data_IF_137367869711
#
_entry.id   IF_137367869711
#
_cell.length_a   1.000
_cell.length_b   1.000
_cell.length_c   1.000
_cell.angle_alpha   90.00
_cell.angle_beta   90.00
_cell.angle_gamma   90.00
#
_symmetry.space_group_name_H-M   'P 1'
#
loop_
_entity.id
_entity.type
_entity.pdbx_description
1 polymer ?
#
# COMPACT_ATOMS: atom_id res chain seq x y z
N UNK A 1 -10.65 19.17 7.22
CA UNK A 1 -11.25 19.84 6.41
C UNK A 1 -11.69 19.05 5.47
N UNK A 2 -12.75 19.02 4.47
CA UNK A 2 -12.78 17.87 3.10
C UNK A 2 -13.06 19.06 1.96
N UNK A 3 -12.30 20.18 2.02
CA UNK A 3 -12.38 21.15 0.90
C UNK A 3 -11.23 21.35 -0.06
N UNK A 4 -11.63 21.66 -0.95
CA UNK A 4 -10.69 22.14 -2.11
C UNK A 4 -9.86 23.54 -1.61
N UNK A 5 -9.18 23.22 -0.72
CA UNK A 5 -8.16 24.45 -0.27
C UNK A 5 -7.06 24.16 -0.30
N UNK A 6 -5.67 24.86 -0.73
CA UNK A 6 -4.46 24.41 -0.22
C UNK A 6 -4.35 25.72 1.01
N UNK A 7 -3.28 25.12 1.50
CA UNK A 7 -2.15 25.81 2.78
C UNK A 7 -1.29 26.14 2.08
N UNK A 8 -0.65 27.49 2.50
CA UNK A 8 0.62 28.05 2.76
C UNK A 8 1.42 27.62 4.15
N UNK A 9 2.32 26.88 3.70
CA UNK A 9 2.80 26.30 5.00
C UNK A 9 4.56 26.59 4.52
N UNK A 10 5.75 26.68 5.99
CA UNK A 10 6.66 26.66 6.21
C UNK A 10 7.19 25.21 6.19
N UNK A 11 7.61 24.74 5.33
CA UNK A 11 8.29 23.40 5.16
C UNK A 11 9.55 23.16 6.34
N UNK A 12 10.27 23.97 6.69
CA UNK A 12 11.38 24.27 7.95
C UNK A 12 10.78 23.89 8.93
N UNK A 13 9.41 24.44 9.24
CA UNK A 13 8.83 24.16 10.42
C UNK A 13 7.93 23.29 10.68
N UNK A 14 7.77 22.34 10.02
CA UNK A 14 7.12 21.14 9.69
C UNK A 14 8.54 19.92 9.98
N UNK A 15 9.72 19.93 10.15
CA UNK A 15 10.49 18.89 10.43
C UNK A 15 10.59 18.67 11.63
N UNK A 16 10.17 17.46 12.14
CA UNK A 16 10.86 17.41 14.26
C UNK A 16 12.25 17.60 13.85
N UNK A 17 12.60 17.76 15.54
CA UNK A 17 13.83 17.82 15.89
C UNK A 17 14.56 16.52 15.65
N UNK A 18 15.83 17.25 14.78
CA UNK A 18 16.63 16.10 13.95
C UNK A 18 16.29 15.29 13.09
N UNK A 19 15.46 15.79 11.92
CA UNK A 19 14.88 15.55 10.93
C UNK A 19 16.12 14.81 10.32
N UNK A 20 16.61 16.44 10.05
CA UNK A 20 18.17 16.05 9.04
C UNK A 20 19.12 14.71 9.17
N UNK A 21 19.30 14.45 10.58
CA UNK A 21 19.94 13.40 10.56
C UNK A 21 19.09 12.24 10.61
N UNK A 22 17.85 12.02 10.39
CA UNK A 22 16.97 10.50 10.47
C UNK A 22 17.39 9.84 8.75
N UNK A 23 17.43 8.63 9.30
CA UNK A 23 17.83 7.66 8.22
C UNK A 23 17.19 6.02 7.98
N UNK A 24 16.98 5.45 6.93
CA UNK A 24 16.10 4.11 6.75
C UNK A 24 16.92 3.42 7.62
N UNK A 25 16.29 2.39 8.28
CA UNK A 25 17.12 1.44 8.74
C UNK A 25 17.90 0.68 7.48
N UNK A 26 18.72 -0.11 8.04
CA UNK A 26 19.57 -0.97 6.70
C UNK A 26 18.76 -2.30 6.37
N UNK A 27 18.87 -2.28 5.03
CA UNK A 27 18.06 -3.35 4.50
C UNK A 27 19.40 -4.27 3.81
N UNK A 28 19.82 -5.17 3.56
CA UNK A 28 20.89 -6.19 3.03
C UNK A 28 20.67 -6.87 1.62
N UNK A 29 19.21 -7.31 2.03
CA UNK A 29 18.46 -8.15 0.37
C UNK A 29 16.77 -7.61 0.62
N UNK A 30 16.13 -7.75 -0.65
CA UNK A 30 14.92 -7.17 -0.56
C UNK A 30 13.88 -9.23 0.24
N UNK A 31 15.09 -9.97 0.27
CA UNK A 31 14.30 -11.01 0.56
C UNK A 31 14.50 -11.33 2.26
N UNK A 32 15.16 -10.31 2.88
CA UNK A 32 14.84 -10.37 4.34
C UNK A 32 13.68 -9.12 4.61
N UNK A 33 13.04 -8.74 4.25
CA UNK A 33 11.41 -8.18 4.03
C UNK A 33 10.74 -8.74 4.82
N UNK A 34 10.31 -8.51 6.12
CA UNK A 34 8.58 -8.92 6.57
C UNK A 34 7.79 -7.73 7.02
N UNK A 35 6.81 -7.88 6.10
CA UNK A 35 6.22 -6.95 6.41
C UNK A 35 4.72 -7.10 7.05
N UNK A 36 4.51 -6.01 7.64
CA UNK A 36 3.30 -5.80 8.95
C UNK A 36 2.26 -4.60 8.33
N UNK A 37 1.44 -4.85 7.66
CA UNK A 37 0.05 -4.14 7.39
C UNK A 37 -0.70 -3.79 8.82
N UNK A 38 -0.94 -2.23 8.40
CA UNK A 38 -1.65 -1.77 9.71
C UNK A 38 -2.42 -0.64 9.29
N UNK A 39 -3.68 -0.49 9.39
CA UNK A 39 -4.49 1.00 9.54
C UNK A 39 -3.60 1.69 10.71
N UNK A 40 -3.49 2.90 10.33
CA UNK A 40 -3.09 3.88 11.63
C UNK A 40 -3.85 4.29 12.92
N UNK A 41 -4.81 4.19 12.51
CA UNK A 41 -6.23 4.39 13.78
C UNK A 41 -6.30 2.92 14.05
N UNK A 42 -6.48 1.69 13.52
CA UNK A 42 -7.47 0.66 14.59
C UNK A 42 -5.88 -0.24 14.95
N UNK A 43 -4.49 -0.17 14.84
CA UNK A 43 -3.59 -0.36 15.71
C UNK A 43 -3.26 0.06 16.94
N UNK A 44 -4.04 1.18 17.24
CA UNK A 44 -4.14 1.66 18.47
C UNK A 44 -5.05 2.26 19.34
N UNK A 45 -6.11 2.55 18.32
CA UNK A 45 -7.68 2.95 18.92
C UNK A 45 -8.09 2.30 20.17
N UNK A 46 -7.80 1.25 20.54
CA UNK A 46 -8.04 0.37 21.57
C UNK A 46 -8.17 1.12 23.19
N UNK A 47 -9.26 1.19 23.48
CA UNK A 47 -8.90 1.87 25.04
C UNK A 47 -8.13 1.51 25.95
N UNK A 48 -7.52 0.14 26.28
CA UNK A 48 -6.53 -0.83 26.92
C UNK A 48 -5.63 -1.17 26.04
N UNK A 49 -4.54 -0.04 25.18
CA UNK A 49 -3.75 -0.68 24.19
C UNK A 49 -2.30 0.37 24.86
N UNK A 50 -2.66 0.99 25.87
CA UNK A 50 -1.71 1.72 26.77
C UNK A 50 -1.16 2.47 25.72
N UNK A 51 -1.52 3.22 24.86
CA UNK A 51 -1.29 4.59 24.11
C UNK A 51 -1.66 5.64 24.58
N UNK A 52 -1.01 6.89 24.14
CA UNK A 52 -1.39 8.04 24.69
C UNK A 52 -2.18 8.51 23.32
N UNK A 53 -1.74 8.52 22.48
CA UNK A 53 -2.41 9.13 21.11
C UNK A 53 -2.72 8.53 20.24
N UNK A 54 -3.97 7.44 20.49
CA UNK A 54 -4.83 6.49 20.44
C UNK A 54 -5.34 6.90 18.75
N UNK A 55 -5.11 6.18 18.13
CA UNK A 55 -5.54 6.66 16.61
C UNK A 55 -4.82 7.26 15.55
N UNK A 56 -3.53 7.91 16.05
CA UNK A 56 -2.71 8.99 15.56
C UNK A 56 -1.34 8.85 15.27
N UNK A 57 -1.06 9.68 14.37
CA UNK A 57 0.38 9.40 13.56
C UNK A 57 1.43 8.70 14.63
N UNK A 58 1.27 9.74 15.97
CA UNK A 58 2.30 9.88 17.15
C UNK A 58 2.15 8.82 17.91
N UNK A 59 0.98 7.79 17.81
CA UNK A 59 0.29 6.35 18.72
C UNK A 59 2.16 5.48 18.18
N UNK A 60 2.32 5.53 16.59
CA UNK A 60 3.31 4.65 16.21
C UNK A 60 5.04 4.95 16.87
N UNK A 61 5.16 6.15 17.37
CA UNK A 61 6.66 6.48 17.98
C UNK A 61 6.92 6.41 19.30
N UNK A 62 5.58 6.01 19.80
CA UNK A 62 5.43 5.76 21.23
C UNK A 62 6.06 4.58 21.61
N UNK A 63 7.46 4.17 22.33
CA UNK A 63 7.68 3.02 23.03
C UNK A 63 7.31 3.18 24.44
N UNK A 64 7.50 1.72 24.77
CA UNK A 64 7.41 1.33 26.27
C UNK A 64 5.58 0.79 26.80
N UNK A 65 5.04 1.25 25.74
CA UNK A 65 3.25 1.30 25.58
C UNK A 65 3.24 -0.87 26.25
N UNK A 66 2.26 -0.71 27.06
CA UNK A 66 1.63 -1.74 27.37
C UNK A 66 0.24 -2.03 27.22
N UNK A 67 -0.12 -2.86 26.81
CA UNK A 67 -1.44 -3.38 27.11
C UNK A 67 -1.98 -4.27 28.46
N UNK A 68 -3.27 -5.24 28.51
CA UNK A 68 -3.62 -5.84 29.11
C UNK A 68 -2.71 -6.90 29.54
N UNK A 69 -2.16 -7.12 30.88
CA UNK A 69 -1.62 -8.23 31.53
C UNK A 69 0.13 -8.07 31.39
N UNK A 70 0.50 -6.65 30.92
CA UNK A 70 1.64 -5.95 30.84
C UNK A 70 2.09 -6.32 29.64
N UNK A 71 1.70 -7.30 28.11
CA UNK A 71 2.23 -7.07 27.07
C UNK A 71 2.65 -6.16 26.16
N UNK A 72 3.63 -6.02 25.35
CA UNK A 72 3.93 -5.10 24.14
C UNK A 72 2.89 -4.51 23.55
N UNK A 73 2.92 -3.10 23.22
CA UNK A 73 1.72 -3.07 22.21
C UNK A 73 2.34 -2.04 21.31
N UNK A 74 2.10 -1.42 20.14
CA UNK A 74 2.53 0.03 19.85
C UNK A 74 3.58 -0.86 18.97
N UNK A 75 4.61 0.22 19.00
CA UNK A 75 6.08 -0.39 18.36
C UNK A 75 7.00 -1.46 18.93
N UNK A 76 6.49 -1.25 20.03
CA UNK A 76 7.48 -2.28 21.43
C UNK A 76 6.89 -4.18 20.68
N UNK A 77 5.69 -3.93 20.33
CA UNK A 77 5.01 -5.20 19.82
C UNK A 77 5.89 -5.58 18.55
N UNK A 78 5.84 -4.98 17.63
CA UNK A 78 6.25 -4.85 16.08
C UNK A 78 7.88 -5.24 16.16
N UNK A 79 8.31 -4.26 17.20
CA UNK A 79 9.80 -4.97 17.47
C UNK A 79 9.42 -6.28 17.86
N UNK A 80 9.11 -6.96 19.08
CA UNK A 80 8.81 -8.17 19.45
C UNK A 80 8.19 -9.10 18.37
N UNK A 81 7.70 -9.07 16.91
CA UNK A 81 7.46 -9.56 16.19
C UNK A 81 8.74 -9.98 15.35
N UNK A 82 9.31 -8.53 15.23
CA UNK A 82 10.84 -9.10 14.06
C UNK A 82 10.39 -8.65 12.23
N UNK A 83 8.96 -7.51 12.62
CA UNK A 83 8.98 -7.17 11.05
C UNK A 83 9.84 -6.44 10.97
N UNK A 84 10.62 -5.85 9.71
CA UNK A 84 11.17 -4.89 9.29
C UNK A 84 10.42 -3.83 8.82
N UNK A 85 9.60 -3.78 7.91
CA UNK A 85 8.72 -2.94 7.39
C UNK A 85 7.41 -2.76 8.04
N UNK A 86 6.58 -1.64 7.86
CA UNK A 86 5.11 -1.69 8.19
C UNK A 86 5.00 -1.20 6.98
N UNK A 87 3.28 -1.99 6.58
CA UNK A 87 2.52 -0.81 5.86
C UNK A 87 1.71 -0.15 6.12
N UNK A 88 1.47 0.38 6.39
CA UNK A 88 0.55 1.77 6.33
C UNK A 88 -0.60 1.85 5.43
N UNK A 89 -1.87 1.19 5.34
CA UNK A 89 -3.02 1.72 4.91
C UNK A 89 -2.92 3.28 4.30
N UNK A 90 -3.64 3.82 3.11
CA UNK A 90 -3.56 5.21 2.91
C UNK A 90 -4.13 6.13 3.74
N UNK A 91 -2.39 6.70 4.10
CA UNK A 91 -2.22 8.07 5.04
C UNK A 91 -2.58 9.77 4.36
N UNK A 92 -2.93 9.30 3.26
CA UNK A 92 -3.28 10.74 2.27
C UNK A 92 -4.93 11.14 2.20
N UNK A 93 -5.31 12.34 2.29
CA UNK A 93 -6.52 12.90 2.75
C UNK A 93 -7.69 12.27 1.04
N UNK A 94 -8.78 11.25 2.19
CA UNK A 94 -9.69 10.80 1.28
C UNK A 94 -11.03 11.31 1.51
N UNK A 95 -11.90 11.15 0.23
CA UNK A 95 -12.91 11.41 0.26
C UNK A 95 -14.38 10.82 1.05
N UNK A 96 -13.92 9.67 1.71
CA UNK A 96 -15.48 8.67 2.09
C UNK A 96 -15.69 8.84 3.77
N UNK A 97 -14.59 9.75 4.09
CA UNK A 97 -14.84 10.45 5.78
C UNK A 97 -14.66 11.60 5.82
N UNK A 98 -15.76 12.30 6.61
CA UNK A 98 -15.87 13.70 7.01
C UNK A 98 -15.47 13.83 8.17
N UNK A 99 -14.13 14.93 7.89
CA UNK A 99 -12.65 15.26 9.06
C UNK A 99 -13.32 16.34 9.41
N UNK A 100 -14.52 17.06 9.71
CA UNK A 100 -15.70 18.03 10.76
C UNK A 100 -16.06 17.27 11.60
N UNK A 101 -16.61 15.78 11.36
CA UNK A 101 -17.24 15.10 12.12
C UNK A 101 -16.61 13.37 12.82
N UNK A 102 -15.43 13.41 12.75
CA UNK A 102 -14.37 12.76 13.80
C UNK A 102 -15.18 11.94 15.02
N UNK A 103 -15.86 12.35 15.61
CA UNK A 103 -16.71 11.93 16.75
C UNK A 103 -17.78 10.49 16.16
N UNK A 104 -17.89 10.55 14.86
CA UNK A 104 -18.77 9.89 14.37
C UNK A 104 -18.20 8.34 14.21
N UNK A 105 -16.50 8.69 14.23
CA UNK A 105 -15.91 7.47 14.61
C UNK A 105 -15.59 6.39 12.90
N UNK A 106 -16.09 6.84 12.14
CA UNK A 106 -16.70 5.93 10.81
C UNK A 106 -14.79 5.30 10.65
N UNK A 107 -15.14 3.76 10.32
CA UNK A 107 -13.98 2.98 9.40
C UNK A 107 -14.14 2.96 7.93
N UNK A 108 -12.90 3.31 7.74
CA UNK A 108 -12.82 3.67 6.10
C UNK A 108 -11.30 2.66 6.16
N UNK A 109 -10.81 1.97 4.66
CA UNK A 109 -9.39 1.23 4.23
C UNK A 109 -9.05 3.18 4.07
N UNK A 110 -9.30 3.77 3.27
CA UNK A 110 -8.97 5.16 2.72
C UNK A 110 -8.52 5.11 1.22
N UNK A 111 -8.93 4.00 0.90
CA UNK A 111 -8.56 4.03 -0.69
C UNK A 111 -9.67 4.73 -1.71
N UNK A 112 -9.56 5.80 -1.27
CA UNK A 112 -10.71 7.01 -2.24
C UNK A 112 -10.30 8.18 -1.98
N UNK A 113 -8.84 8.33 -2.79
CA UNK A 113 -8.43 9.50 -2.85
C UNK A 113 -8.47 11.21 -3.11
N UNK A 114 -8.13 11.57 -2.05
CA UNK A 114 -8.43 13.56 -2.41
C UNK A 114 -7.12 14.09 -3.41
N UNK A 115 -6.47 14.13 -2.13
CA UNK A 115 -4.94 14.51 -2.40
C UNK A 115 -4.44 13.63 -1.56
N UNK A 116 -3.03 14.45 -2.18
CA UNK A 116 -1.73 13.76 -1.64
C UNK A 116 -1.14 14.29 -0.26
N UNK A 117 -1.92 14.83 0.49
CA UNK A 117 -1.10 15.21 1.66
C UNK A 117 -1.52 14.78 2.88
N UNK A 118 -1.06 14.23 3.84
CA UNK A 118 -1.02 13.73 4.68
C UNK A 118 -2.34 14.25 5.96
N UNK A 119 -2.98 12.94 6.16
CA UNK A 119 -4.62 13.01 6.89
C UNK A 119 -4.51 13.71 8.11
N UNK A 120 -5.57 14.67 8.06
CA UNK A 120 -5.79 15.45 9.18
C UNK A 120 -6.46 14.60 10.46
N UNK A 121 -7.61 13.87 9.81
CA UNK A 121 -7.84 13.09 11.60
C UNK A 121 -7.02 12.47 12.18
N UNK A 122 -5.42 11.68 11.70
CA UNK A 122 -5.05 11.03 12.07
C UNK A 122 -3.76 11.81 12.98
N UNK A 123 -3.71 13.48 12.63
CA UNK A 123 -3.09 14.18 13.77
C UNK A 123 -3.34 14.79 14.58
N UNK A 124 -3.09 15.37 16.21
CA UNK A 124 -3.61 15.62 17.16
C UNK A 124 -4.01 16.66 16.94
N UNK A 125 -3.69 17.54 16.02
CA UNK A 125 -4.51 19.06 15.90
C UNK A 125 -5.05 18.94 14.19
N UNK A 126 -6.11 18.04 13.87
CA UNK A 126 -6.38 18.09 13.12
C UNK A 126 -6.27 19.49 11.69
N UNK A 127 -7.06 20.45 12.05
CA UNK A 127 -7.36 22.21 11.85
C UNK A 127 -5.96 22.27 11.04
N UNK A 128 -4.74 22.32 11.55
CA UNK A 128 -3.58 22.62 11.64
C UNK A 128 -2.77 21.70 10.16
N UNK A 129 -2.43 22.34 9.30
CA UNK A 129 -2.18 21.53 8.16
C UNK A 129 -0.41 21.28 8.74
N UNK A 130 0.22 22.11 9.09
CA UNK A 130 1.32 21.64 9.58
C UNK A 130 2.04 20.84 10.60
N UNK A 131 0.93 20.80 11.30
CA UNK A 131 1.38 19.17 12.44
C UNK A 131 0.33 18.32 11.84
N UNK A 132 -0.11 17.86 10.77
CA UNK A 132 -0.07 16.56 10.60
C UNK A 132 0.62 15.82 9.61
N UNK A 133 1.80 17.04 8.98
CA UNK A 133 2.51 17.14 8.54
C UNK A 133 4.23 16.29 9.09
N UNK A 134 4.32 17.02 10.36
CA UNK A 134 4.83 17.02 11.39
C UNK A 134 4.99 15.84 12.10
N UNK A 135 3.68 15.46 12.34
CA UNK A 135 3.36 14.14 13.40
C UNK A 135 3.71 12.88 12.05
N UNK A 136 3.43 12.97 11.08
CA UNK A 136 3.56 12.21 10.05
C UNK A 136 5.51 12.35 9.56
N UNK A 137 6.19 12.57 10.06
CA UNK A 137 7.15 13.02 10.20
C UNK A 137 8.24 12.28 11.07
N UNK A 138 7.59 12.86 12.29
CA UNK A 138 7.73 11.77 13.78
C UNK A 138 7.44 11.14 13.68
N UNK A 139 5.91 9.90 13.14
CA UNK A 139 6.05 8.44 13.10
C UNK A 139 7.38 7.89 12.34
N UNK A 140 7.41 8.35 10.59
CA UNK A 140 8.04 7.48 10.35
C UNK A 140 9.61 7.24 11.19
N UNK A 141 10.30 8.88 11.78
CA UNK A 141 11.19 8.45 12.26
C UNK A 141 11.31 7.47 13.76
N UNK A 142 10.15 7.81 14.29
CA UNK A 142 10.07 6.75 15.42
C UNK A 142 9.97 5.69 14.78
N UNK A 143 9.52 4.90 13.89
CA UNK A 143 9.57 3.86 13.38
C UNK A 143 11.34 3.51 12.81
N UNK A 144 11.41 4.46 12.23
CA UNK A 144 12.77 4.19 11.74
C UNK A 144 13.88 4.18 13.01
N UNK A 145 13.81 4.79 14.05
CA UNK A 145 14.61 4.37 15.33
C UNK A 145 14.69 3.29 15.72
N UNK A 146 13.61 2.78 15.54
CA UNK A 146 13.50 1.42 16.08
C UNK A 146 13.73 0.05 15.50
N UNK A 147 14.19 0.52 14.11
CA UNK A 147 14.79 -0.48 13.09
C UNK A 147 13.78 -1.15 11.88
N UNK A 148 12.61 -0.16 11.67
CA UNK A 148 11.29 -0.76 11.03
C UNK A 148 10.90 0.50 10.18
N UNK A 149 10.91 0.21 8.96
CA UNK A 149 11.33 0.92 7.57
C UNK A 149 9.47 0.79 7.02
N UNK A 150 9.04 2.15 6.79
CA UNK A 150 7.55 2.56 6.45
C UNK A 150 6.99 2.53 4.75
N UNK A 151 5.94 1.80 4.40
CA UNK A 151 5.78 1.33 3.09
C UNK A 151 4.82 2.06 3.27
N UNK A 152 4.14 2.96 2.15
CA UNK A 152 3.04 3.81 2.07
C UNK A 152 1.96 2.92 1.04
N UNK A 153 0.89 2.49 1.67
CA UNK A 153 0.02 2.42 0.17
C UNK A 153 -0.77 3.51 -0.80
N UNK A 154 -0.72 3.22 -1.70
CA UNK A 154 -0.95 4.63 -2.77
C UNK A 154 -1.61 4.07 -3.40
N UNK A 155 -2.86 5.14 -3.83
CA UNK A 155 -4.09 5.33 -4.45
C UNK A 155 -3.88 5.70 -5.95
N UNK A 156 -3.50 5.38 -7.42
CA UNK A 156 -3.20 6.51 -8.25
C UNK A 156 -4.20 5.88 -9.20
N UNK A 157 -5.10 4.62 -9.36
CA UNK A 157 -5.42 3.82 -10.25
C UNK A 157 -6.89 4.34 -10.38
N UNK A 158 -7.45 5.46 -9.58
CA UNK A 158 -9.07 6.27 -9.44
C UNK A 158 -8.69 7.29 -8.83
N UNK A 159 -9.60 8.08 -8.55
CA UNK A 159 -10.17 8.96 -8.11
C UNK A 159 -11.23 9.40 -7.23
N UNK A 160 -11.44 9.96 -6.06
CA UNK A 160 -12.98 10.10 -5.65
C UNK A 160 -14.19 10.43 -6.37
N UNK A 161 -13.74 11.18 -7.23
CA UNK A 161 -14.80 11.72 -8.07
C UNK A 161 -14.01 11.76 -9.84
N UNK A 162 -14.32 11.55 -10.70
CA UNK A 162 -14.18 11.91 -12.23
C UNK A 162 -14.15 13.06 -12.54
N UNK A 163 -15.84 13.27 -12.67
CA UNK A 163 -16.02 14.63 -13.24
C UNK A 163 -15.73 15.53 -11.78
N UNK A 164 -15.44 16.78 -12.01
CA UNK A 164 -15.28 17.78 -11.27
C UNK A 164 -14.02 17.56 -10.00
N UNK A 165 -13.37 16.43 -10.51
CA UNK A 165 -11.75 16.13 -10.31
C UNK A 165 -11.20 16.95 -10.38
N UNK A 166 -9.88 17.74 -9.29
CA UNK A 166 -9.09 18.82 -10.20
C UNK A 166 -8.50 18.32 -11.07
N UNK A 167 -7.92 17.39 -11.31
CA UNK A 167 -7.55 16.55 -12.78
C UNK A 167 -8.52 16.93 -13.97
N UNK A 168 -9.49 17.02 -14.28
CA UNK A 168 -10.88 17.16 -15.17
C UNK A 168 -10.85 18.78 -15.08
N UNK A 169 -11.16 18.91 -14.38
CA UNK A 169 -11.05 20.61 -14.01
C UNK A 169 -9.74 21.26 -14.82
N UNK A 170 -8.72 21.14 -14.43
CA UNK A 170 -7.61 21.43 -15.10
C UNK A 170 -7.22 21.00 -16.70
N UNK A 171 -7.63 19.60 -17.13
CA UNK A 171 -7.68 19.39 -18.36
C UNK A 171 -8.79 18.13 -18.69
N UNK A 172 -9.75 18.50 -19.39
CA UNK A 172 -10.64 17.98 -19.35
C UNK A 172 -10.37 16.56 -20.28
N UNK A 173 -10.76 15.17 -20.16
CA UNK A 173 -10.52 13.97 -21.00
C UNK A 173 -9.02 13.90 -21.02
N UNK A 174 -8.19 14.34 -20.34
CA UNK A 174 -6.65 13.70 -20.53
C UNK A 174 -6.87 12.68 -19.10
N UNK A 175 -6.57 12.69 -17.83
CA UNK A 175 -6.17 11.61 -16.72
C UNK A 175 -6.85 10.57 -16.60
N UNK A 176 -8.12 10.65 -17.27
CA UNK A 176 -9.22 9.05 -16.86
C UNK A 176 -9.28 8.07 -18.31
N UNK A 177 -9.26 7.23 -18.34
CA UNK A 177 -9.60 6.52 -19.58
C UNK A 177 -10.83 6.45 -20.03
N UNK A 178 -11.71 6.53 -21.54
CA UNK A 178 -12.78 6.53 -21.61
C UNK A 178 -12.95 5.52 -22.40
N UNK A 179 -14.12 4.86 -21.99
CA UNK A 179 -14.82 3.51 -23.41
C UNK A 179 -14.90 4.43 -24.47
N UNK A 180 -15.21 4.20 -25.77
CA UNK A 180 -15.98 4.61 -27.09
C UNK A 180 -16.49 5.60 -27.17
N UNK A 181 -17.61 5.08 -25.86
CA UNK A 181 -19.27 5.78 -26.01
C UNK A 181 -19.03 7.24 -25.13
N UNK A 182 -17.62 7.13 -24.56
CA UNK A 182 -16.99 8.64 -23.99
C UNK A 182 -17.84 8.37 -22.36
N UNK A 183 -18.11 7.19 -21.70
CA UNK A 183 -18.35 7.06 -20.48
C UNK A 183 -16.62 7.01 -19.72
N UNK A 184 -16.77 6.99 -18.59
CA UNK A 184 -15.36 6.34 -18.14
C UNK A 184 -15.17 4.68 -18.50
N UNK A 185 -14.10 4.30 -18.28
CA UNK A 185 -14.11 3.00 -18.10
C UNK A 185 -13.48 3.02 -16.40
N UNK A 186 -13.77 1.82 -15.87
CA UNK A 186 -13.61 1.39 -14.42
C UNK A 186 -13.43 0.29 -14.03
N UNK A 187 -11.86 0.09 -14.26
CA UNK A 187 -11.08 -1.22 -14.16
C UNK A 187 -10.88 -1.16 -12.63
N UNK A 188 -11.23 -0.18 -11.98
CA UNK A 188 -11.34 -0.03 -10.46
C UNK A 188 -12.40 -0.51 -9.55
N UNK A 189 -13.44 -0.38 -10.36
CA UNK A 189 -14.84 -0.58 -9.56
C UNK A 189 -15.63 0.41 -8.90
N UNK A 190 -14.57 1.72 -9.34
CA UNK A 190 -14.69 2.18 -8.19
C UNK A 190 -15.11 4.12 -8.66
N UNK A 191 -15.88 3.71 -10.24
CA UNK A 191 -16.49 4.55 -11.06
C UNK A 191 -16.02 5.44 -12.05
N UNK A 192 -14.19 5.37 -12.37
CA UNK A 192 -13.14 5.51 -13.00
C UNK A 192 -11.81 5.06 -13.23
N UNK A 193 -10.86 5.52 -13.60
CA UNK A 193 -9.61 4.44 -13.66
C UNK A 193 -8.89 5.65 -14.43
N UNK A 194 -7.77 5.88 -13.36
CA UNK A 194 -6.33 6.79 -14.76
C UNK A 194 -5.78 6.40 -15.91
N UNK A 195 -4.89 6.90 -16.90
CA UNK A 195 -4.79 6.99 -17.38
C UNK A 195 -3.22 6.79 -17.61
N UNK A 196 -3.11 5.86 -16.95
CA UNK A 196 -1.01 6.48 -16.78
C UNK A 196 0.12 5.66 -17.72
N UNK A 197 -0.15 5.38 -19.08
CA UNK A 197 0.12 5.44 -19.65
C UNK A 197 0.57 7.10 -20.75
N UNK A 198 0.04 7.56 -20.20
CA UNK A 198 -0.30 9.39 -20.58
C UNK A 198 0.68 9.63 -20.02
N UNK A 199 1.48 10.56 -20.78
CA UNK A 199 3.07 11.36 -20.08
C UNK A 199 3.18 12.33 -18.86
N UNK A 200 1.60 13.37 -18.91
CA UNK A 200 1.20 13.96 -17.52
C UNK A 200 0.77 13.13 -16.55
N UNK A 201 -0.22 12.15 -16.83
CA UNK A 201 -0.57 10.69 -15.38
C UNK A 201 0.39 10.33 -15.29
N UNK A 202 1.66 9.40 -15.72
CA UNK A 202 2.67 8.86 -15.09
C UNK A 202 3.61 10.21 -14.69
N UNK A 203 4.25 11.09 -15.05
CA UNK A 203 4.27 12.25 -14.58
C UNK A 203 4.28 12.63 -13.15
N UNK A 204 2.86 13.02 -12.93
CA UNK A 204 2.20 12.81 -11.96
C UNK A 204 2.47 12.32 -10.44
N UNK A 205 2.26 10.20 -11.10
CA UNK A 205 2.50 9.20 -10.00
C UNK A 205 3.87 9.44 -9.73
N UNK A 206 5.04 9.49 -10.65
CA UNK A 206 6.34 9.43 -10.33
C UNK A 206 6.80 10.38 -9.48
N UNK A 207 6.34 11.62 -10.13
CA UNK A 207 6.90 13.10 -9.00
C UNK A 207 5.95 12.54 -7.69
N UNK A 208 4.84 12.21 -7.50
CA UNK A 208 4.16 12.08 -6.06
C UNK A 208 5.18 10.85 -5.36
N UNK A 209 5.60 9.80 -6.05
CA UNK A 209 6.33 8.86 -4.74
C UNK A 209 7.31 9.50 -4.83
N UNK A 210 7.98 10.20 -5.86
CA UNK A 210 9.25 10.80 -4.96
C UNK A 210 9.04 11.97 -4.29
N UNK A 211 8.40 12.94 -4.10
CA UNK A 211 7.79 13.81 -2.82
C UNK A 211 7.57 12.80 -1.83
N UNK A 212 6.75 11.85 -1.44
CA UNK A 212 6.44 11.18 -0.09
C UNK A 212 8.15 10.27 0.03
N UNK A 213 9.22 10.11 -0.50
CA UNK A 213 10.32 9.40 0.08
C UNK A 213 11.46 10.38 -0.02
N UNK A 214 10.84 11.60 -0.62
CA UNK A 214 12.47 13.00 -0.61
C UNK A 214 11.93 13.94 0.85
N UNK A 215 10.59 13.92 1.27
CA UNK A 215 10.00 14.59 1.75
C UNK A 215 9.58 14.30 3.39
N UNK A 216 9.02 12.96 3.79
CA UNK A 216 8.76 11.91 4.32
C UNK A 216 9.39 10.88 4.60
N UNK A 217 10.58 10.36 4.06
CA UNK A 217 11.32 9.42 4.23
C UNK A 217 10.77 8.25 3.93
N UNK A 218 9.95 7.67 3.06
CA UNK A 218 9.00 6.84 3.16
C UNK A 218 10.09 5.72 2.51
N UNK A 219 10.26 4.18 2.79
CA UNK A 219 11.04 3.49 2.42
C UNK A 219 10.33 2.30 1.35
N UNK A 220 9.17 2.53 0.74
CA UNK A 220 8.53 1.66 0.04
C UNK A 220 7.20 1.69 -0.16
N UNK A 221 6.29 1.60 -1.48
CA UNK A 221 5.61 1.66 -1.95
C UNK A 221 4.30 0.87 -2.13
N UNK A 222 2.96 0.52 -2.09
CA UNK A 222 2.29 -0.58 -2.69
C UNK A 222 1.50 0.11 -3.39
N UNK A 223 1.02 -0.27 -4.73
CA UNK A 223 -0.24 -0.07 -5.70
C UNK A 223 -0.67 -0.85 -5.53
N UNK A 224 -2.18 0.31 -4.86
CA UNK A 224 -3.51 -0.66 -4.97
C UNK A 224 -3.97 -0.75 -6.65
N UNK A 225 -4.69 -1.87 -6.59
CA UNK A 225 -4.74 -2.03 -8.31
C UNK A 225 -3.75 -1.76 -9.23
N UNK A 226 -2.60 -2.32 -8.98
CA UNK A 226 -1.16 -2.37 -9.74
C UNK A 226 -1.37 -2.16 -11.19
N UNK A 227 -2.11 -3.30 -11.23
CA UNK A 227 -2.73 -3.81 -13.06
C UNK A 227 -3.22 -2.72 -13.71
N UNK A 228 -3.96 -1.67 -13.07
CA UNK A 228 -4.55 -0.85 -13.48
C UNK A 228 -3.96 0.37 -14.12
N UNK A 229 -1.96 0.30 -14.04
CA UNK A 229 -1.40 0.86 -14.28
C UNK A 229 -0.73 0.27 -15.44
N UNK A 230 0.16 0.72 -16.67
CA UNK A 230 1.09 0.22 -17.63
C UNK A 230 2.57 0.11 -17.25
N UNK A 231 2.92 -1.02 -17.60
CA UNK A 231 4.36 -1.15 -17.08
C UNK A 231 5.55 0.17 -17.16
N UNK A 232 5.54 0.50 -18.35
CA UNK A 232 6.24 1.69 -18.15
C UNK A 232 6.11 2.79 -17.20
N UNK A 233 4.85 2.89 -16.72
CA UNK A 233 4.79 3.83 -15.12
C UNK A 233 5.45 3.26 -14.23
N UNK A 234 5.23 1.47 -13.71
CA UNK A 234 5.56 1.33 -12.48
C UNK A 234 7.33 0.79 -12.83
N UNK A 235 7.81 1.36 -13.82
CA UNK A 235 9.28 0.84 -14.10
C UNK A 235 9.99 2.07 -14.34
N UNK A 236 9.47 3.37 -14.40
CA UNK A 236 9.68 4.71 -14.42
C UNK A 236 9.80 5.12 -12.44
N UNK A 237 8.75 4.62 -12.42
CA UNK A 237 8.26 4.62 -10.62
C UNK A 237 9.85 4.42 -9.84
N UNK A 238 10.20 2.93 -10.37
CA UNK A 238 11.28 2.20 -9.84
C UNK A 238 12.38 2.91 -10.07
N UNK A 239 12.57 3.16 -11.12
CA UNK A 239 14.01 3.55 -11.63
C UNK A 239 14.57 5.02 -10.92
N UNK A 240 13.06 5.94 -11.00
CA UNK A 240 13.24 7.10 -10.48
C UNK A 240 13.43 7.15 -8.46
N UNK A 241 13.11 5.78 -7.90
CA UNK A 241 12.85 5.84 -6.43
C UNK A 241 13.82 5.47 -6.34
N UNK A 242 14.99 4.74 -7.05
CA UNK A 242 16.04 4.08 -7.20
C UNK A 242 17.21 4.92 -6.91
N UNK A 243 16.90 5.81 -7.71
CA UNK A 243 18.33 7.36 -7.21
C UNK A 243 18.11 7.89 -6.09
N UNK A 244 16.96 8.15 -5.75
CA UNK A 244 17.08 8.76 -4.13
C UNK A 244 17.99 7.39 -3.01
N UNK A 245 17.09 6.28 -3.15
CA UNK A 245 17.74 5.26 -1.66
C UNK A 245 17.29 3.50 -3.24
N UNK A 246 18.27 3.02 -3.93
CA UNK A 246 17.81 1.90 -4.50
C UNK A 246 17.25 0.66 -3.44
N UNK A 247 16.91 0.83 -2.21
CA UNK A 247 16.66 0.22 -1.30
C UNK A 247 15.11 0.28 -1.04
N UNK A 248 14.15 1.09 -1.92
CA UNK A 248 13.03 1.68 -1.50
C UNK A 248 12.15 0.72 -2.08
N UNK A 249 11.71 -0.22 -1.54
CA UNK A 249 10.81 -1.13 -1.96
C UNK A 249 9.10 -0.81 -2.85
N UNK A 250 9.10 -1.66 -3.52
CA UNK A 250 7.96 -1.52 -4.99
C UNK A 250 7.64 -2.26 -5.16
N UNK A 251 5.70 -2.62 -4.53
CA UNK A 251 4.73 -3.69 -4.95
C UNK A 251 3.57 -3.29 -5.16
N UNK A 252 2.94 -4.05 -5.62
CA UNK A 252 1.18 -3.53 -5.72
C UNK A 252 0.77 -5.28 -6.50
N UNK A 253 -0.66 -4.59 -6.74
CA UNK A 253 -2.18 -5.59 -6.51
C UNK A 253 -1.63 -5.82 -8.27
N UNK A 254 -1.08 -7.30 -9.12
CA UNK A 254 -0.90 -7.14 -10.21
C UNK A 254 -2.15 -8.30 -11.04
N UNK A 255 -3.25 -7.42 -10.54
CA UNK A 255 -4.82 -7.36 -11.19
C UNK A 255 -5.50 -6.16 -11.57
N UNK A 256 -6.51 -6.34 -11.77
CA UNK A 256 -7.88 -5.29 -12.01
C UNK A 256 -9.24 -5.40 -11.19
N UNK A 257 -9.81 -4.89 -10.79
CA UNK A 257 -11.04 -5.50 -10.34
C UNK A 257 -12.48 -5.58 -11.36
N UNK A 258 -11.71 -5.23 -12.91
CA UNK A 258 -12.77 -5.55 -13.83
C UNK A 258 -11.66 -5.16 -15.16
N UNK A 259 -12.37 -4.83 -16.35
CA UNK A 259 -12.12 -4.53 -17.48
C UNK A 259 -11.40 -3.43 -17.69
N UNK A 260 -10.18 -3.17 -18.46
CA UNK A 260 -9.78 -1.79 -19.06
C UNK A 260 -9.57 -2.20 -19.83
N UNK A 261 -9.69 -0.71 -20.83
CA UNK A 261 -9.36 -0.94 -22.11
C UNK A 261 -7.64 -0.74 -22.76
N UNK A 262 -6.66 -0.53 -21.82
CA UNK A 262 -5.37 -0.64 -21.55
C UNK A 262 -4.81 -2.18 -21.81
N UNK A 263 -4.25 -2.60 -23.95
CA UNK A 263 -3.73 -3.93 -23.80
C UNK A 263 -3.51 -4.44 -22.70
N UNK A 264 -3.64 -6.03 -22.59
CA UNK A 264 -3.32 -6.79 -21.42
C UNK A 264 -1.77 -6.84 -21.14
N UNK A 265 -1.46 -6.85 -22.32
CA UNK A 265 0.25 -7.02 -22.53
C UNK A 265 1.05 -5.49 -21.98
N UNK A 266 0.35 -4.57 -21.99
CA UNK A 266 1.15 -3.81 -21.79
C UNK A 266 0.73 -3.08 -20.16
N UNK A 267 -0.18 -4.00 -18.87
CA UNK A 267 -0.96 -3.71 -18.07
C UNK A 267 0.40 -4.35 -17.17
N UNK A 268 -0.20 -3.29 -15.85
CA UNK A 268 1.68 -4.15 -14.77
C UNK A 268 1.01 -5.27 -13.71
N UNK A 269 0.12 -6.63 -14.86
CA UNK A 269 -0.49 -7.15 -13.94
C UNK A 269 0.09 -8.68 -13.77
N UNK A 270 0.16 -9.40 -12.66
CA UNK A 270 0.94 -10.41 -12.58
C UNK A 270 1.45 -11.32 -13.57
N UNK A 271 0.95 -11.53 -14.77
CA UNK A 271 1.56 -12.71 -16.05
C UNK A 271 2.35 -11.12 -16.96
N UNK A 272 2.52 -10.19 -16.24
CA UNK A 272 3.28 -9.08 -17.32
C UNK A 272 4.59 -8.79 -15.92
N UNK A 273 4.60 -9.72 -14.77
CA UNK A 273 5.86 -9.28 -13.64
C UNK A 273 7.25 -9.29 -14.06
N UNK A 274 7.28 -10.18 -15.50
CA UNK A 274 9.12 -10.56 -15.89
C UNK A 274 9.33 -9.16 -16.62
N UNK A 275 8.49 -8.62 -17.02
CA UNK A 275 8.82 -7.24 -17.65
C UNK A 275 8.54 -5.58 -17.00
N UNK A 276 8.87 -6.21 -15.88
CA UNK A 276 8.86 -5.19 -14.06
C UNK A 276 10.47 -5.54 -13.66
N UNK A 277 10.76 -3.93 -14.12
CA UNK A 277 12.00 -3.95 -13.25
C UNK A 277 12.18 -3.70 -11.45
N UNK A 278 12.44 -4.88 -10.45
CA UNK A 278 12.59 -4.61 -9.32
C UNK A 278 10.93 -4.13 -9.01
N UNK A 279 10.13 -4.78 -9.20
CA UNK A 279 8.51 -4.57 -8.59
C UNK A 279 8.24 -5.69 -8.23
N UNK A 280 7.42 -5.77 -7.37
CA UNK A 280 7.16 -6.94 -6.80
C UNK A 280 5.52 -7.32 -7.31
N UNK A 281 4.95 -8.32 -7.26
CA UNK A 281 3.00 -8.94 -7.36
C UNK A 281 3.09 -9.51 -5.68
N UNK A 282 2.08 -9.30 -5.55
CA UNK A 282 1.38 -10.15 -4.50
C UNK A 282 1.01 -11.91 -5.63
N UNK A 283 0.77 -12.64 -4.24
CA UNK A 283 0.69 -13.98 -4.67
C UNK A 283 -0.92 -14.52 -3.95
N UNK A 284 -1.81 -14.32 -4.44
CA UNK A 284 -2.77 -14.63 -4.36
C UNK A 284 -2.73 -16.68 -4.49
N UNK A 285 -2.13 -16.85 -5.58
CA UNK A 285 -1.83 -18.27 -5.69
C UNK A 285 -1.42 -19.35 -3.93
N UNK A 286 -0.15 -18.90 -3.27
CA UNK A 286 0.10 -18.74 -2.32
C UNK A 286 -1.59 -18.36 -1.00
N UNK A 287 -1.97 -17.25 -0.74
CA UNK A 287 -2.61 -16.71 -0.36
C UNK A 287 -4.21 -17.85 -0.05
N UNK A 288 -4.56 -17.93 -0.93
CA UNK A 288 -5.65 -18.75 -1.47
C UNK A 288 -4.95 -20.43 -0.69
N UNK A 289 -4.21 -21.06 -1.44
CA UNK A 289 -3.86 -22.18 -0.90
C UNK A 289 -3.71 -22.51 0.51
N UNK A 290 -3.32 -21.70 0.87
CA UNK A 290 -2.87 -21.32 2.33
C UNK A 290 -4.34 -21.12 3.58
N UNK A 291 -4.99 -20.27 2.88
CA UNK A 291 -6.12 -20.09 3.97
C UNK A 291 -7.53 -20.31 3.05
N UNK A 292 -7.60 -20.86 1.75
CA UNK A 292 -8.93 -21.00 0.83
C UNK A 292 -9.12 -19.26 0.28
N UNK A 293 -10.62 -19.55 -0.77
CA UNK A 293 -10.65 -18.43 -1.38
C UNK A 293 -11.13 -17.36 -0.47
N UNK A 294 -10.71 -16.31 -0.77
CA UNK A 294 -10.92 -15.05 0.14
C UNK A 294 -12.89 -14.20 -0.20
N UNK A 295 -13.33 -15.05 -1.17
CA UNK A 295 -14.19 -14.85 -1.23
C UNK A 295 -15.59 -15.63 -0.73
N UNK A 296 -15.13 -16.94 -0.58
CA UNK A 296 -15.99 -17.73 0.12
C UNK A 296 -15.39 -18.32 1.45
N UNK A 297 -16.66 -18.07 2.62
CA UNK A 297 -16.06 -18.26 3.85
C UNK A 297 -15.94 -19.86 4.82
N UNK A 298 -16.48 -20.88 3.79
CA UNK A 298 -16.62 -22.04 3.85
C UNK A 298 -15.61 -22.85 2.82
N UNK A 299 -14.64 -22.36 2.02
CA UNK A 299 -13.96 -23.02 1.42
C UNK A 299 -12.87 -22.71 2.46
N UNK A 300 -12.04 -23.80 2.69
CA UNK A 300 -10.58 -24.03 3.11
C UNK A 300 -9.56 -24.41 2.68
N UNK A 301 -8.38 -23.69 2.70
CA UNK A 301 -7.02 -24.33 2.23
C UNK A 301 -6.28 -25.08 3.24
N UNK A 302 -4.66 -24.98 2.70
CA UNK A 302 -4.13 -26.00 3.86
C UNK A 302 -4.05 -25.75 5.15
N UNK A 303 -3.78 -24.53 5.50
CA UNK A 303 -3.57 -24.24 6.97
C UNK A 303 -5.03 -24.15 7.75
N UNK A 304 -6.18 -24.35 6.94
CA UNK A 304 -7.72 -24.04 7.32
C UNK A 304 -8.78 -25.46 7.44
N UNK A 305 -7.81 -26.26 7.30
CA UNK A 305 -8.20 -27.79 7.43
C UNK A 305 -8.51 -28.59 5.87
N UNK A 306 -8.00 -27.96 4.96
CA UNK A 306 -8.18 -28.87 3.23
C UNK A 306 -6.77 -28.49 2.87
N UNK A 307 -5.58 -29.48 3.13
CA UNK A 307 -4.29 -29.88 2.69
C UNK A 307 -4.17 -30.00 1.20
N UNK A 308 -5.05 -30.86 0.71
CA UNK A 308 -5.40 -31.66 -0.67
C UNK A 308 -5.42 -30.71 -1.78
N UNK A 309 -4.79 -30.90 -3.01
CA UNK A 309 -5.03 -30.12 -4.21
C UNK A 309 -3.93 -28.64 -3.63
N UNK A 310 -3.24 -28.44 -2.57
CA UNK A 310 -3.03 -26.58 -2.53
C UNK A 310 -1.60 -26.89 -2.67
N UNK A 311 -0.89 -28.06 -2.43
CA UNK A 311 0.32 -28.49 -2.31
C UNK A 311 1.66 -27.91 -3.15
N UNK A 312 0.70 -27.86 -5.02
CA UNK A 312 1.80 -27.48 -5.56
C UNK A 312 1.76 -25.76 -5.65
N UNK A 313 0.67 -25.03 -5.34
CA UNK A 313 0.67 -23.95 -5.38
C UNK A 313 1.48 -23.01 -3.72
N UNK A 314 1.52 -23.85 -2.76
CA UNK A 314 2.41 -23.43 -1.92
C UNK A 314 3.80 -23.90 -1.99
N UNK A 315 3.98 -25.06 -2.92
CA UNK A 315 5.29 -25.06 -3.58
C UNK A 315 6.19 -23.80 -4.06
N UNK A 316 5.16 -23.59 -5.16
CA UNK A 316 5.50 -22.25 -6.08
C UNK A 316 5.13 -20.81 -5.46
N UNK A 317 4.74 -20.57 -4.40
CA UNK A 317 5.19 -19.60 -3.57
C UNK A 317 6.29 -19.67 -2.48
N UNK A 318 6.43 -20.82 -2.41
CA UNK A 318 7.71 -20.99 -1.07
C UNK A 318 8.95 -20.54 -2.52
N UNK A 319 9.13 -20.73 -3.99
CA UNK A 319 9.86 -20.55 -4.66
C UNK A 319 9.70 -18.95 -4.82
N UNK A 320 9.06 -18.59 -5.11
CA UNK A 320 9.10 -17.52 -5.22
C UNK A 320 8.08 -17.34 -6.63
N UNK A 321 7.57 -17.99 -6.79
CA UNK A 321 6.81 -17.79 -8.87
C UNK A 321 7.97 -18.34 -9.87
N UNK A 322 8.81 -18.51 -9.60
CA UNK A 322 10.24 -18.74 -10.46
C UNK A 322 9.85 -20.11 -10.97
N UNK A 323 10.35 -20.69 -12.45
CA UNK A 323 10.94 -21.57 -12.54
C UNK A 323 11.70 -22.62 -11.88
N UNK A 324 10.67 -23.65 -11.16
CA UNK A 324 11.81 -24.99 -10.39
C UNK A 324 10.89 -26.41 -11.19
N UNK A 325 11.88 -27.65 -11.29
CA UNK A 325 12.05 -28.47 -11.86
C UNK A 325 10.78 -29.23 -10.93
N UNK A 326 10.62 -29.37 -9.72
CA UNK A 326 9.60 -30.27 -9.19
C UNK A 326 8.25 -29.34 -8.90
N UNK A 327 8.27 -28.57 -9.69
CA UNK A 327 6.79 -27.71 -9.25
C UNK A 327 5.87 -28.38 -10.85
N UNK A 328 4.78 -28.85 -10.65
CA UNK A 328 3.72 -28.98 -11.70
C UNK A 328 2.59 -27.92 -11.86
N UNK A 329 3.27 -27.33 -12.65
CA UNK A 329 2.10 -25.70 -12.77
C UNK A 329 1.13 -25.77 -12.98
N UNK A 330 0.38 -27.23 -14.03
CA UNK A 330 -1.12 -27.35 -14.07
C UNK A 330 -2.13 -27.48 -12.84
N UNK A 331 -1.36 -28.06 -11.90
CA UNK A 331 -1.99 -28.02 -10.39
C UNK A 331 -2.08 -26.67 -9.39
N UNK A 332 -1.29 -25.66 -9.95
CA UNK A 332 -1.23 -24.55 -9.26
C UNK A 332 -2.72 -23.92 -9.09
N UNK A 333 -3.46 -23.29 -8.37
CA UNK A 333 -4.44 -22.68 -8.50
C UNK A 333 -4.63 -21.97 -9.76
N UNK A 334 -4.50 -20.89 -9.89
CA UNK A 334 -4.79 -19.78 -10.86
C UNK A 334 -3.19 -19.37 -12.00
N UNK A 335 -2.51 -19.53 -11.28
CA UNK A 335 -1.03 -19.41 -12.69
C UNK A 335 -0.93 -20.83 -13.11
N UNK A 336 -0.80 -20.96 -14.33
CA UNK A 336 -0.28 -22.17 -15.30
C UNK A 336 0.97 -21.87 -15.96
N UNK A 337 2.10 -20.57 -15.19
CA UNK A 337 3.19 -20.71 -15.59
C UNK A 337 3.93 -20.22 -14.77
N UNK A 338 5.42 -19.80 -14.48
CA UNK A 338 6.16 -18.79 -13.35
C UNK A 338 5.82 -17.31 -13.94
N UNK A 339 6.02 -16.85 -13.46
CA UNK A 339 5.72 -15.54 -13.38
C UNK A 339 6.87 -14.42 -12.97
N UNK A 340 7.55 -14.99 -12.34
CA UNK A 340 8.92 -14.24 -11.54
C UNK A 340 10.33 -14.48 -12.41
N UNK A 341 10.79 -13.52 -12.27
CA UNK A 341 12.28 -13.99 -12.81
C UNK A 341 13.14 -13.88 -11.31
N UNK A 342 12.60 -13.38 -10.41
CA UNK A 342 13.29 -13.85 -9.27
C UNK A 342 12.43 -13.80 -7.94
N UNK A 343 12.90 -14.43 -6.80
CA UNK A 343 11.74 -14.38 -5.96
C UNK A 343 11.25 -13.45 -5.68
N UNK A 344 12.69 -12.36 -5.00
CA UNK A 344 12.15 -10.68 -4.75
C UNK A 344 10.89 -9.96 -5.81
N UNK A 345 10.68 -10.84 -6.66
CA UNK A 345 9.44 -10.37 -7.30
C UNK A 345 8.00 -10.52 -6.86
N UNK A 346 7.80 -11.24 -5.58
CA UNK A 346 6.68 -11.84 -5.28
C UNK A 346 6.30 -11.73 -3.74
N UNK A 347 5.45 -11.27 -3.43
CA UNK A 347 5.24 -10.97 -1.96
C UNK A 347 3.98 -12.25 -1.72
N UNK A 348 4.69 -13.02 -0.83
CA UNK A 348 4.05 -13.93 -0.25
C UNK A 348 3.12 -13.84 0.95
N UNK A 349 1.89 -13.64 1.21
CA UNK A 349 1.11 -12.89 2.42
C UNK A 349 0.18 -14.40 2.14
N UNK A 350 -0.66 -13.94 3.39
CA UNK A 350 -1.90 -15.18 4.24
C UNK A 350 -2.97 -14.53 4.36
N UNK A 351 -2.81 -13.34 5.12
CA UNK A 351 -4.43 -12.14 5.60
C UNK A 351 -3.57 -10.53 5.06
N UNK A 352 -4.07 -9.79 4.56
CA UNK A 352 -4.47 -8.58 4.65
C UNK A 352 -6.07 -7.72 4.55
N UNK A 353 -5.60 -6.44 4.72
CA UNK A 353 -7.38 -5.35 4.67
C UNK A 353 -8.42 -6.32 4.15
N UNK A 354 -7.79 -6.82 3.19
CA UNK A 354 -8.94 -6.90 2.00
C UNK A 354 -9.70 -8.39 2.17
N UNK A 355 -10.58 -8.74 2.07
CA UNK A 355 -11.36 -9.46 2.17
C UNK A 355 -11.39 -10.68 3.76
N UNK A 356 -11.46 -11.77 3.26
CA UNK A 356 -11.49 -12.64 4.93
C UNK A 356 -9.99 -12.73 5.15
N UNK A 357 -9.27 -12.80 6.31
CA UNK A 357 -8.31 -12.90 6.86
C UNK A 357 -8.57 -14.41 7.39
N UNK A 358 -6.85 -14.72 7.53
CA UNK A 358 -7.16 -16.63 8.52
C UNK A 358 -7.67 -16.87 9.24
N UNK A 359 -8.15 -15.69 10.12
CA UNK A 359 -9.14 -16.18 11.61
C UNK A 359 -9.91 -16.24 10.81
N UNK A 360 -10.53 -15.71 9.83
CA UNK A 360 -11.97 -15.63 9.76
C UNK A 360 -12.34 -17.27 9.02
N UNK A 361 -11.72 -17.96 8.71
CA UNK A 361 -11.42 -19.26 8.07
C UNK A 361 -11.42 -20.41 8.82
#
# INVERSE_FOLDING_TARGET
MNGNRAAVIDWAATDPEGWEADKSPELKSFSDIIIYEMHHRDFSIAANSGVTHKGKFLALAEEGTKGPGGVATGVDHLKELGVTHVHILPSYDYGSVDETRLQDNVYNWGMIPRTITPRGSYSTDPYNPEARIREFKEMVRGLHRNGIRVIMDVVYNHTFVGDGSNFSLTVPGYFYRHKPDGSYSDASGCGNETASERAMVRRYIVESVKYWAEEYHVDGFRFDLMGIHDVETMNEVKAELAKLDPSIFVYGEGWTASDSPLPEDQRAIKVNAPKLNDVAVFSDDLRDALKGSVFETTQAGFASGKPEGNEESIKFGIVGAIRHPQIDYNQILYCKAPYANKPTQVINYVSCHDDLCLMDK
#
